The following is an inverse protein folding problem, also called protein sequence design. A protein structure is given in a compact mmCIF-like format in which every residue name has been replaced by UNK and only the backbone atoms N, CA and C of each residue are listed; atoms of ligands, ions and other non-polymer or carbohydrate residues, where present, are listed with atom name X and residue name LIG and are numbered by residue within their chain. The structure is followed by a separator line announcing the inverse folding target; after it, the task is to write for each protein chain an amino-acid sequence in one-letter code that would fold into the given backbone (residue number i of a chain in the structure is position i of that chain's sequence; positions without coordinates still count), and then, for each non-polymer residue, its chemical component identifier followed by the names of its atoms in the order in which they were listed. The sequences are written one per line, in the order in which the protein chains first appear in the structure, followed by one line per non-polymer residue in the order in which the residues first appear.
data_IF_886171238218
#
_entry.id   IF_886171238218
#
_cell.length_a   1.000
_cell.length_b   1.000
_cell.length_c   1.000
_cell.angle_alpha   90.00
_cell.angle_beta   90.00
_cell.angle_gamma   90.00
#
_symmetry.space_group_name_H-M   'P 1'
#
loop_
_entity.id
_entity.type
_entity.pdbx_description
1 polymer ?
#
# COMPACT_ATOMS: atom_id res chain seq x y z
N UNK A 1 -0.50 -1.41 39.00
CA UNK A 1 -1.19 -1.72 37.99
C UNK A 1 -2.00 -1.64 36.62
N UNK A 2 -2.64 -0.28 37.04
CA UNK A 2 -3.50 0.10 35.84
C UNK A 2 -1.90 1.15 34.78
N UNK A 3 -1.39 1.32 35.30
CA UNK A 3 -0.24 2.15 34.62
C UNK A 3 0.49 0.90 33.62
N UNK A 4 0.78 -0.71 34.15
CA UNK A 4 1.11 -1.66 33.34
C UNK A 4 0.30 -1.84 32.13
N UNK A 5 -0.77 -2.07 32.50
CA UNK A 5 -1.99 -2.18 31.44
C UNK A 5 -1.93 -1.59 30.34
N UNK A 6 -1.96 0.00 30.75
CA UNK A 6 -2.09 0.63 29.91
C UNK A 6 -0.52 1.05 28.90
N UNK A 7 0.11 0.80 29.80
CA UNK A 7 1.31 0.17 28.96
C UNK A 7 1.61 -0.84 28.29
N UNK A 8 1.12 -1.73 28.15
CA UNK A 8 0.61 -2.95 27.86
C UNK A 8 -0.09 -2.82 26.32
N UNK A 9 -1.36 -2.28 26.47
CA UNK A 9 -1.91 -1.63 25.59
C UNK A 9 -1.58 -0.36 24.37
N UNK A 10 -0.80 0.34 24.97
CA UNK A 10 -0.13 0.76 24.12
C UNK A 10 1.26 0.34 23.13
N UNK A 11 1.76 -0.09 23.71
CA UNK A 11 2.84 -1.33 22.74
C UNK A 11 2.27 -2.02 22.11
N UNK A 12 0.99 -3.27 22.37
CA UNK A 12 0.32 -3.67 21.41
C UNK A 12 -0.35 -2.74 20.26
N UNK A 13 -0.96 -1.59 20.57
CA UNK A 13 -1.21 -0.76 19.29
C UNK A 13 0.09 -0.36 18.68
N UNK A 14 1.07 -0.15 19.29
CA UNK A 14 2.33 0.27 18.63
C UNK A 14 2.73 -0.75 17.69
N UNK A 15 2.92 -1.73 18.19
CA UNK A 15 3.03 -3.13 17.39
C UNK A 15 1.98 -3.13 16.08
N UNK A 16 1.03 -3.07 16.52
CA UNK A 16 -0.31 -3.22 15.55
C UNK A 16 -0.44 -2.02 14.10
N UNK A 17 0.26 -0.94 14.49
CA UNK A 17 0.61 0.29 13.74
C UNK A 17 1.97 -0.03 12.99
N UNK A 18 3.15 -0.65 13.47
CA UNK A 18 4.48 -0.81 12.73
C UNK A 18 3.96 -2.25 12.15
N UNK A 19 2.83 -2.86 12.33
CA UNK A 19 2.95 -3.69 11.15
C UNK A 19 1.61 -4.02 9.83
N UNK A 20 1.60 -2.14 9.77
CA UNK A 20 0.43 -1.77 8.79
C UNK A 20 1.39 -1.53 7.35
N UNK A 21 0.84 -2.06 6.52
CA UNK A 21 1.39 -1.96 5.02
C UNK A 21 0.58 -1.29 4.15
N UNK A 22 0.66 -0.54 3.26
CA UNK A 22 0.14 -0.12 2.10
C UNK A 22 1.13 -0.48 1.14
N UNK A 23 0.60 -1.34 -0.05
CA UNK A 23 0.94 -1.63 -1.30
C UNK A 23 1.00 -0.35 -2.66
N UNK A 24 1.98 -0.17 -3.07
CA UNK A 24 2.14 0.81 -4.13
C UNK A 24 1.75 -0.50 -5.64
N UNK A 25 1.35 0.26 -6.48
CA UNK A 25 0.63 -0.55 -7.88
C UNK A 25 1.97 -0.94 -8.36
N UNK A 26 2.95 -0.42 -8.32
CA UNK A 26 4.27 -1.15 -8.95
C UNK A 26 4.97 -2.67 -8.04
N UNK A 27 4.67 -2.81 -6.86
CA UNK A 27 4.70 -4.05 -5.80
C UNK A 27 3.48 -5.07 -6.32
N UNK A 28 2.51 -4.67 -6.75
CA UNK A 28 1.54 -5.59 -7.41
C UNK A 28 1.50 -5.97 -8.69
N UNK A 29 2.24 -4.81 -9.51
CA UNK A 29 2.89 -5.46 -10.88
C UNK A 29 3.57 -6.61 -10.93
N UNK A 30 4.87 -6.02 -10.14
CA UNK A 30 6.03 -7.10 -10.06
C UNK A 30 5.44 -8.68 -9.48
N UNK A 31 4.48 -8.41 -8.27
CA UNK A 31 4.07 -9.77 -7.76
C UNK A 31 3.56 -10.41 -8.50
N UNK A 32 2.50 -9.88 -9.93
CA UNK A 32 2.28 -10.61 -10.69
C UNK A 32 2.67 -11.40 -11.52
N UNK A 33 3.51 -10.21 -12.43
CA UNK A 33 4.02 -10.46 -13.78
C UNK A 33 5.58 -10.93 -13.64
N UNK A 34 6.45 -10.46 -12.54
CA UNK A 34 7.70 -10.91 -12.20
C UNK A 34 8.25 -12.35 -13.00
N UNK A 35 8.77 -12.94 -13.88
CA UNK A 35 9.50 -13.98 -13.63
C UNK A 35 10.42 -14.68 -12.95
N UNK A 36 11.00 -13.71 -11.74
CA UNK A 36 12.20 -13.66 -10.76
C UNK A 36 11.78 -14.10 -9.61
N UNK A 37 11.80 -15.75 -10.00
CA UNK A 37 11.23 -16.95 -8.44
C UNK A 37 11.92 -16.26 -6.85
N UNK A 38 13.29 -15.33 -7.10
CA UNK A 38 13.40 -14.98 -5.37
C UNK A 38 12.39 -14.00 -5.15
N UNK A 39 12.27 -12.71 -6.19
CA UNK A 39 11.28 -11.91 -5.76
C UNK A 39 9.59 -12.37 -5.53
N UNK A 40 9.10 -13.05 -6.26
CA UNK A 40 7.84 -14.17 -5.94
C UNK A 40 8.04 -14.58 -4.56
N UNK A 41 8.87 -15.36 -3.88
CA UNK A 41 8.84 -16.23 -2.79
C UNK A 41 9.11 -14.55 -1.66
N UNK A 42 10.01 -14.03 -1.83
CA UNK A 42 10.15 -12.60 -0.95
C UNK A 42 8.59 -11.84 -0.87
N UNK A 43 8.12 -11.67 -2.01
CA UNK A 43 6.44 -11.32 -2.28
C UNK A 43 5.49 -11.83 -1.34
N UNK A 44 5.67 -13.34 -1.88
CA UNK A 44 4.35 -14.34 -0.55
C UNK A 44 4.88 -13.87 0.85
N UNK A 45 6.65 -14.26 1.03
CA UNK A 45 6.47 -13.60 2.35
C UNK A 45 6.02 -12.39 3.00
N UNK A 46 6.72 -10.97 2.40
CA UNK A 46 5.94 -10.18 2.84
C UNK A 46 4.51 -9.71 2.70
N UNK A 47 3.51 -10.80 2.56
CA UNK A 47 2.05 -11.06 2.40
C UNK A 47 1.79 -11.29 4.20
N UNK A 48 2.29 -11.99 4.53
CA UNK A 48 2.59 -12.99 6.32
C UNK A 48 2.07 -11.95 6.76
N UNK A 49 1.45 -12.56 7.85
CA UNK A 49 1.44 -12.00 9.17
C UNK A 49 1.70 -10.54 9.41
N UNK A 50 0.91 -9.60 8.58
CA UNK A 50 1.03 -8.14 7.83
C UNK A 50 -0.91 -7.68 8.16
N UNK A 51 -0.78 -6.36 8.77
CA UNK A 51 -2.14 -6.03 8.00
C UNK A 51 -1.98 -5.27 6.74
N UNK A 52 -2.39 -5.12 5.63
CA UNK A 52 -2.18 -5.53 3.96
C UNK A 52 -3.18 -4.43 3.59
N UNK A 53 -2.78 -3.39 3.24
CA UNK A 53 -3.93 -2.77 2.41
C UNK A 53 -3.81 -2.08 1.09
N UNK A 54 -4.28 -1.71 0.44
CA UNK A 54 -4.56 -0.90 -0.99
C UNK A 54 -5.01 0.02 -1.22
N UNK A 55 -5.00 1.38 -2.06
CA UNK A 55 -5.65 2.28 -1.98
C UNK A 55 -6.49 1.95 -3.29
N UNK A 56 -7.56 2.27 -3.14
CA UNK A 56 -8.60 2.28 -4.68
C UNK A 56 -8.27 2.68 -5.94
N UNK A 57 -6.77 3.49 -5.64
CA UNK A 57 -6.05 3.94 -6.75
C UNK A 57 -4.93 3.14 -7.54
N UNK A 58 -4.70 2.28 -6.62
CA UNK A 58 -3.43 1.17 -7.02
C UNK A 58 -4.36 -0.01 -7.75
N UNK A 59 -5.83 -0.35 -7.48
CA UNK A 59 -6.99 -0.99 -8.10
C UNK A 59 -7.05 -0.62 -9.46
N UNK A 60 -7.52 0.70 -9.21
CA UNK A 60 -7.97 0.82 -10.63
C UNK A 60 -6.61 0.91 -11.13
N UNK A 61 -5.48 1.42 -11.03
CA UNK A 61 -4.51 1.23 -11.96
C UNK A 61 -3.82 -0.40 -12.37
N UNK A 62 -4.11 -1.15 -11.64
CA UNK A 62 -3.70 -2.66 -11.54
C UNK A 62 -5.04 -3.08 -12.95
N UNK A 63 -6.47 -2.62 -12.19
CA UNK A 63 -7.31 -3.32 -13.08
C UNK A 63 -7.50 -2.77 -14.86
N UNK A 64 -7.14 -1.66 -14.81
CA UNK A 64 -6.76 -1.22 -15.84
C UNK A 64 -5.33 -2.19 -17.05
N UNK A 65 -4.93 -2.11 -16.39
CA UNK A 65 -3.63 -2.58 -16.50
C UNK A 65 -3.60 -4.25 -17.24
N UNK A 66 -4.24 -4.66 -16.87
CA UNK A 66 -5.01 -6.02 -16.87
C UNK A 66 -6.04 -6.01 -17.70
N UNK A 67 -7.01 -5.42 -17.92
CA UNK A 67 -7.85 -4.99 -19.29
C UNK A 67 -6.78 -4.91 -20.49
N UNK A 68 -5.38 -3.74 -20.57
CA UNK A 68 -4.90 -4.14 -21.80
C UNK A 68 -4.52 -5.31 -22.03
N UNK A 69 -3.59 -5.62 -20.94
CA UNK A 69 -2.93 -7.53 -21.29
C UNK A 69 -3.37 -8.22 -21.95
N UNK A 70 -4.44 -8.55 -20.86
CA UNK A 70 -5.02 -9.87 -20.27
C UNK A 70 -6.65 -10.01 -20.73
N UNK A 71 -7.32 -8.50 -20.88
CA UNK A 71 -9.07 -8.75 -21.12
C UNK A 71 -9.96 -8.70 -20.08
N UNK A 72 -10.85 -8.61 -20.02
CA UNK A 72 -11.74 -8.66 -18.86
C UNK A 72 -12.05 -9.44 -17.58
N UNK A 73 -12.31 -10.67 -18.26
CA UNK A 73 -12.41 -11.59 -17.99
C UNK A 73 -11.23 -12.11 -16.63
N UNK A 74 -10.18 -12.03 -17.09
CA UNK A 74 -8.88 -12.02 -15.69
C UNK A 74 -9.02 -10.74 -15.17
N UNK A 75 -8.88 -9.60 -15.74
CA UNK A 75 -9.40 -8.40 -14.96
C UNK A 75 -10.13 -8.38 -13.58
N UNK A 76 -11.46 -8.78 -14.13
CA UNK A 76 -12.31 -9.10 -13.05
C UNK A 76 -11.80 -10.05 -12.08
N UNK A 77 -11.28 -11.20 -11.83
CA UNK A 77 -11.17 -12.03 -11.36
C UNK A 77 -9.28 -11.90 -10.43
N UNK A 78 -8.57 -11.10 -11.40
CA UNK A 78 -7.52 -10.71 -10.45
C UNK A 78 -7.67 -9.79 -9.23
N UNK A 79 -8.97 -8.72 -9.67
CA UNK A 79 -9.34 -7.76 -8.38
C UNK A 79 -10.79 -8.61 -7.54
N UNK A 80 -11.18 -9.45 -7.77
CA UNK A 80 -11.71 -10.46 -6.39
C UNK A 80 -10.18 -11.11 -6.22
N UNK A 81 -9.73 -11.68 -6.39
CA UNK A 81 -8.20 -12.38 -5.57
C UNK A 81 -7.39 -11.10 -4.82
N UNK A 82 -7.34 -9.61 -5.42
CA UNK A 82 -7.09 -8.85 -4.70
C UNK A 82 -7.94 -8.18 -3.18
N UNK A 83 -8.82 -8.18 -3.09
CA UNK A 83 -9.76 -8.35 -2.55
C UNK A 83 -10.03 -9.02 -1.38
N UNK A 84 -9.46 -9.88 -1.53
CA UNK A 84 -9.58 -11.27 -0.57
C UNK A 84 -8.54 -11.29 0.53
N UNK A 85 -7.09 -10.75 -0.59
CA UNK A 85 -5.29 -10.66 0.01
C UNK A 85 -5.75 -9.26 0.98
N UNK A 86 -5.71 -8.07 0.00
CA UNK A 86 -5.76 -6.38 0.69
C UNK A 86 -7.17 -6.27 1.02
N UNK A 87 -6.96 -4.98 2.05
CA UNK A 87 -8.44 -4.70 2.43
C UNK A 87 -7.95 -3.08 1.94
N UNK A 88 -9.28 -2.63 0.68
CA UNK A 88 -9.28 -1.40 -0.13
C UNK A 88 -9.64 -0.41 0.85
N UNK A 89 -8.73 0.60 0.58
CA UNK A 89 -8.91 2.06 1.15
C UNK A 89 -9.59 2.72 0.36
N UNK A 90 -10.32 3.04 0.19
CA UNK A 90 -11.49 4.42 -0.23
C UNK A 90 -10.25 5.55 -0.46
N UNK A 91 -10.39 6.25 -1.12
CA UNK A 91 -10.28 8.09 -1.25
C UNK A 91 -11.43 9.07 -0.78
N UNK A 92 -11.11 9.52 0.27
CA UNK A 92 -12.40 9.91 0.87
C UNK A 92 -11.69 11.48 1.06
N UNK A 93 -12.74 12.31 1.59
CA UNK A 93 -11.83 13.94 1.55
C UNK A 93 -10.86 14.12 2.60
N UNK A 94 -9.96 13.44 3.09
CA UNK A 94 -9.12 13.35 4.28
C UNK A 94 -7.88 12.66 3.19
N UNK A 95 -8.17 12.08 2.61
CA UNK A 95 -7.29 11.24 1.48
C UNK A 95 -7.23 12.59 0.82
N UNK A 96 -8.20 13.42 0.28
CA UNK A 96 -8.17 14.13 -1.40
C UNK A 96 -7.50 15.41 -0.63
N UNK A 97 -7.91 15.80 0.46
CA UNK A 97 -7.12 17.25 1.27
C UNK A 97 -5.61 16.81 1.29
N UNK A 98 -4.89 16.12 2.09
CA UNK A 98 -3.52 15.66 2.40
C UNK A 98 -2.74 15.29 1.12
N UNK A 99 -3.36 14.72 0.04
CA UNK A 99 -2.96 14.08 -1.54
C UNK A 99 -2.60 15.38 -2.12
N UNK A 100 -3.51 16.29 -1.80
CA UNK A 100 -3.10 17.76 -2.58
C UNK A 100 -2.40 18.37 -1.99
N UNK A 101 -1.90 18.43 -0.67
CA UNK A 101 -0.73 19.05 0.20
C UNK A 101 0.50 18.20 0.07
N UNK A 102 0.76 17.41 -0.53
CA UNK A 102 1.82 16.10 -0.90
C UNK A 102 2.41 16.42 -2.49
N UNK A 103 1.01 16.72 -2.95
CA UNK A 103 1.55 17.08 -4.74
C UNK A 103 2.02 17.94 -4.44
N UNK A 104 1.79 19.10 -4.07
CA UNK A 104 2.40 20.80 -4.31
C UNK A 104 3.46 20.57 -3.43
N UNK A 105 4.18 19.79 -2.56
CA UNK A 105 5.25 20.07 -1.98
C UNK A 105 6.19 19.12 -2.40
N UNK A 106 5.85 18.03 -3.19
CA UNK A 106 7.09 17.25 -3.70
C UNK A 106 6.63 16.79 -4.91
N UNK A 107 5.84 17.84 -5.42
CA UNK A 107 5.24 17.36 -7.47
C UNK A 107 5.15 15.91 -7.59
N UNK A 108 4.34 15.74 -6.98
CA UNK A 108 3.98 14.15 -7.07
C UNK A 108 3.08 13.88 -8.19
N UNK A 109 2.67 12.94 -8.61
CA UNK A 109 1.48 12.49 -9.61
C UNK A 109 0.10 12.87 -8.70
N UNK A 110 -0.56 12.62 -9.01
CA UNK A 110 -1.98 12.69 -8.74
C UNK A 110 -2.70 10.81 -7.56
N UNK A 111 -1.90 9.88 -8.36
CA UNK A 111 -1.68 8.39 -8.15
C UNK A 111 -1.03 8.44 -7.26
N UNK A 112 0.11 9.17 -6.92
CA UNK A 112 1.36 8.62 -5.97
C UNK A 112 0.72 9.39 -4.92
N UNK A 113 0.35 11.14 -5.07
CA UNK A 113 0.26 11.37 -3.72
C UNK A 113 -1.45 10.64 -3.36
N UNK A 114 -1.95 10.52 -3.68
CA UNK A 114 -2.79 9.47 -2.80
C UNK A 114 -2.82 8.53 -2.28
N UNK A 115 -1.75 7.67 -3.01
CA UNK A 115 -1.51 6.34 -2.02
C UNK A 115 -0.44 6.68 -0.82
N UNK A 116 0.53 7.99 -0.72
CA UNK A 116 1.32 8.79 -0.08
C UNK A 116 0.49 8.81 1.26
N UNK A 117 -0.52 9.93 0.56
CA UNK A 117 -1.57 10.47 1.59
C UNK A 117 -2.57 9.53 2.45
N UNK A 118 -2.66 8.31 1.46
CA UNK A 118 -3.51 7.20 2.72
C UNK A 118 -2.61 6.55 3.40
N UNK A 119 -1.14 6.45 3.14
CA UNK A 119 0.02 5.71 4.16
C UNK A 119 0.28 6.72 5.27
N UNK A 120 0.04 7.83 5.19
CA UNK A 120 0.18 8.78 6.28
C UNK A 120 -1.09 8.58 7.27
N UNK A 121 -2.25 8.53 6.70
CA UNK A 121 -2.92 8.57 7.30
C UNK A 121 -3.62 7.43 8.15
N UNK A 122 -3.46 6.18 7.59
CA UNK A 122 -3.65 4.95 8.29
C UNK A 122 -1.76 4.57 8.88
N UNK A 123 -0.92 5.32 9.18
CA UNK A 123 0.26 4.95 9.86
C UNK A 123 0.76 4.24 9.22
N UNK A 124 0.64 4.00 8.15
CA UNK A 124 1.01 2.18 7.02
C UNK A 124 2.48 2.80 6.71
N UNK A 125 3.49 1.43 6.44
CA UNK A 125 4.40 1.48 5.71
C UNK A 125 4.40 1.10 4.52
N UNK A 126 4.21 2.41 3.65
CA UNK A 126 4.15 2.15 2.03
C UNK A 126 5.54 1.60 1.02
N UNK A 127 4.87 -0.04 0.83
CA UNK A 127 5.63 -0.43 0.11
C UNK A 127 5.80 -0.21 -1.14
N UNK A 128 6.84 0.31 -1.66
CA UNK A 128 7.87 0.59 -2.64
C UNK A 128 9.45 1.55 -3.36
N UNK A 129 9.38 0.39 -4.43
CA UNK A 129 10.77 0.90 -4.77
C UNK A 129 11.21 2.42 -5.58
N UNK A 130 9.91 2.59 -5.61
CA UNK A 130 10.23 4.33 -6.58
C UNK A 130 10.66 5.24 -5.65
N UNK A 131 11.43 6.18 -6.29
CA UNK A 131 12.08 7.13 -5.50
C UNK A 131 11.40 8.33 -5.06
N UNK A 132 10.68 8.73 -5.65
CA UNK A 132 9.43 9.66 -5.35
C UNK A 132 8.73 9.43 -4.16
N UNK A 133 8.71 8.19 -3.86
CA UNK A 133 8.00 7.96 -2.35
C UNK A 133 8.77 8.28 -1.47
N UNK A 134 9.99 8.05 -1.57
CA UNK A 134 11.46 8.01 -0.34
C UNK A 134 11.69 9.11 0.29
N UNK A 135 11.26 10.30 -0.91
CA UNK A 135 11.69 11.92 -0.72
C UNK A 135 10.64 12.06 0.31
N UNK A 136 9.33 11.47 0.46
CA UNK A 136 8.48 11.81 1.59
C UNK A 136 8.60 12.03 3.07
N UNK A 137 8.61 12.95 3.36
CA UNK A 137 8.87 13.03 4.98
C UNK A 137 7.58 12.00 5.71
N UNK A 138 6.69 12.36 5.42
CA UNK A 138 5.51 12.19 6.45
C UNK A 138 5.31 10.83 6.33
N UNK A 139 5.49 10.23 5.22
CA UNK A 139 5.59 8.56 5.46
C UNK A 139 6.93 7.81 5.88
N UNK A 140 6.55 6.61 6.09
CA UNK A 140 7.71 5.22 5.81
C UNK A 140 7.17 4.54 4.72
N UNK A 141 8.98 4.65 4.07
CA UNK A 141 8.84 3.28 2.96
C UNK A 141 9.68 2.41 3.24
N UNK A 142 9.76 0.96 2.45
CA UNK A 142 10.62 -0.14 2.77
C UNK A 142 10.51 -1.16 1.07
N UNK A 143 11.25 -1.47 0.95
CA UNK A 143 11.17 -2.63 -0.35
C UNK A 143 11.03 -4.03 0.11
N UNK A 144 10.98 -4.91 -0.80
CA UNK A 144 11.57 -6.53 -0.18
C UNK A 144 12.38 -6.62 -1.36
N UNK A 145 13.33 -6.58 -0.71
CA UNK A 145 14.84 -7.31 -1.64
C UNK A 145 15.36 -8.94 -1.02
#
# INVERSE_FOLDING_TARGET
MQQLKKLRVNLKNSEKKMNRRIYDTRFLVEAIYSENSEFQKKAEAEKKNREKYVSVVALHELYRLTLSREGQETAKLRISLLKQTFKVVPVDEKVAELSAELRQKYQLSMGDSMIAATASILNAVCISDDPHFQQIKEIKTSWIN
#
